data_IF_334280902526
#
_entry.id   IF_334280902526
#
_cell.length_a   1.000
_cell.length_b   1.000
_cell.length_c   1.000
_cell.angle_alpha   90.00
_cell.angle_beta   90.00
_cell.angle_gamma   90.00
#
_symmetry.space_group_name_H-M   'P 1'
#
loop_
_entity.id
_entity.type
_entity.pdbx_description
1 polymer ?
#
# COMPACT_ATOMS: atom_id res chain seq x y z
N UNK A 1 17.74 20.85 -0.12
CA UNK A 1 18.80 19.35 0.02
C UNK A 1 19.06 19.58 -2.03
N UNK A 2 20.49 18.74 -2.37
CA UNK A 2 20.86 18.81 -3.46
C UNK A 2 20.86 16.85 -3.19
N UNK A 3 19.87 17.07 -4.42
CA UNK A 3 20.33 15.29 -5.04
C UNK A 3 21.42 15.50 -6.30
N UNK A 4 21.82 14.00 -6.65
CA UNK A 4 22.50 14.22 -7.75
C UNK A 4 22.32 14.52 -9.37
N UNK A 5 20.84 14.58 -9.34
CA UNK A 5 19.94 15.46 -10.18
C UNK A 5 19.82 16.88 -10.07
N UNK A 6 20.20 17.59 -9.07
CA UNK A 6 20.03 18.87 -8.86
C UNK A 6 19.08 19.15 -7.38
N UNK A 7 18.35 20.79 -7.43
CA UNK A 7 17.75 21.35 -6.33
C UNK A 7 16.17 20.63 -6.29
N UNK A 8 15.77 20.44 -5.49
CA UNK A 8 14.16 20.54 -5.17
C UNK A 8 13.53 21.30 -4.88
N UNK A 9 13.01 21.99 -4.95
CA UNK A 9 12.07 23.21 -5.06
C UNK A 9 11.36 23.05 -3.50
N UNK A 10 11.97 23.51 -2.38
CA UNK A 10 10.91 23.34 -1.06
C UNK A 10 9.46 23.00 -0.59
N UNK A 11 8.93 23.62 -1.37
CA UNK A 11 7.11 22.81 -1.20
C UNK A 11 7.33 21.70 -1.43
N UNK A 12 7.72 21.21 -2.56
CA UNK A 12 7.69 19.91 -2.94
C UNK A 12 8.62 18.67 -2.05
N UNK A 13 9.24 19.37 -1.02
CA UNK A 13 9.75 18.01 -0.25
C UNK A 13 8.99 18.44 1.23
N UNK A 14 8.45 17.38 1.29
CA UNK A 14 7.68 17.27 2.59
C UNK A 14 8.84 16.28 3.18
N UNK A 15 9.27 17.31 4.47
CA UNK A 15 9.63 16.57 5.42
C UNK A 15 9.13 15.66 6.66
N UNK A 16 9.07 14.72 5.40
CA UNK A 16 8.26 13.16 6.67
C UNK A 16 9.17 12.15 6.62
N UNK A 17 9.71 12.26 7.75
CA UNK A 17 10.61 10.79 8.17
C UNK A 17 10.06 9.50 8.02
N UNK A 18 10.00 8.58 7.49
CA UNK A 18 9.30 7.49 7.46
C UNK A 18 10.68 6.85 8.23
N UNK A 19 9.60 6.25 9.08
CA UNK A 19 10.21 5.62 10.29
C UNK A 19 9.11 4.06 10.81
N UNK A 20 9.04 2.89 9.53
CA UNK A 20 8.63 1.97 9.81
C UNK A 20 8.92 1.67 11.14
N UNK A 21 7.78 0.80 10.87
CA UNK A 21 7.94 -0.33 12.88
C UNK A 21 8.14 -1.37 12.39
N UNK A 22 9.46 -2.02 13.23
CA UNK A 22 9.86 -3.27 12.95
C UNK A 22 8.69 -4.34 13.53
N UNK A 23 8.58 -5.50 13.40
CA UNK A 23 7.30 -6.65 13.87
C UNK A 23 7.99 -7.03 14.83
N UNK A 24 7.05 -7.41 15.76
CA UNK A 24 7.13 -8.03 17.19
C UNK A 24 7.76 -9.70 16.76
N UNK A 25 9.10 -9.91 17.32
CA UNK A 25 9.15 -11.83 17.02
C UNK A 25 8.26 -12.89 17.59
N UNK A 26 7.90 -11.48 19.07
CA UNK A 26 7.28 -12.64 19.74
C UNK A 26 6.49 -11.81 20.98
N UNK A 27 5.13 -13.05 21.23
CA UNK A 27 4.42 -11.60 22.45
C UNK A 27 5.01 -11.91 23.30
N UNK A 28 4.46 -10.60 23.96
CA UNK A 28 5.10 -10.68 25.35
C UNK A 28 3.95 -11.05 27.04
N UNK A 29 4.85 -11.95 27.20
CA UNK A 29 3.74 -12.68 28.63
C UNK A 29 2.88 -11.31 29.22
N UNK A 30 1.53 -11.47 29.62
CA UNK A 30 1.14 -10.90 30.52
C UNK A 30 0.49 -11.89 31.33
N UNK A 31 0.04 -10.98 32.30
CA UNK A 31 -1.25 -11.83 33.51
C UNK A 31 -2.10 -12.97 33.33
N UNK A 32 -2.77 -12.33 31.92
CA UNK A 32 -3.47 -13.39 31.71
C UNK A 32 -3.10 -14.18 30.66
N UNK A 33 -1.56 -14.76 30.00
CA UNK A 33 -1.04 -15.58 28.92
C UNK A 33 -0.44 -14.64 28.32
N UNK A 34 0.31 -14.76 26.53
CA UNK A 34 1.09 -13.95 26.17
C UNK A 34 0.07 -13.39 25.24
N UNK A 35 0.11 -12.45 24.70
CA UNK A 35 -0.88 -11.23 24.01
C UNK A 35 -0.51 -10.20 24.38
N UNK A 36 -0.25 -9.61 23.18
CA UNK A 36 -0.56 -7.53 23.30
C UNK A 36 -1.35 -7.36 22.10
N UNK A 37 -2.33 -6.16 22.33
CA UNK A 37 -2.89 -5.17 21.29
C UNK A 37 -1.86 -4.95 20.33
N UNK A 38 -1.94 -4.93 19.33
CA UNK A 38 -0.93 -4.20 18.02
C UNK A 38 -2.17 -3.55 17.05
N UNK A 39 -1.53 -2.58 16.90
CA UNK A 39 -1.85 -1.84 15.42
C UNK A 39 -1.17 -2.42 14.55
N UNK A 40 -1.92 -2.21 13.03
CA UNK A 40 -1.02 -2.75 12.03
C UNK A 40 -0.91 -1.54 11.54
N UNK A 41 0.41 -1.53 11.09
CA UNK A 41 0.61 0.21 10.62
C UNK A 41 1.11 0.17 9.19
N UNK A 42 0.97 -0.70 8.58
CA UNK A 42 1.12 -1.06 7.13
C UNK A 42 0.05 -2.02 6.14
N UNK A 43 -0.96 -1.51 6.41
CA UNK A 43 -2.25 -2.54 5.98
C UNK A 43 -2.29 -1.88 4.26
N UNK A 44 -1.35 -2.98 3.57
CA UNK A 44 -1.54 -3.20 2.07
C UNK A 44 -1.85 -4.75 1.87
N UNK A 45 -2.30 -5.13 0.81
CA UNK A 45 -1.97 -6.32 0.18
C UNK A 45 -1.53 -6.78 -1.04
N UNK A 46 -1.18 -7.96 -1.26
CA UNK A 46 -0.77 -7.53 -3.05
C UNK A 46 -1.72 -8.38 -3.84
N UNK A 47 -2.20 -7.74 -4.86
CA UNK A 47 -3.37 -8.40 -5.56
C UNK A 47 -2.55 -9.04 -7.06
N UNK A 48 -2.99 -10.22 -7.02
CA UNK A 48 -3.08 -10.85 -7.80
C UNK A 48 -4.05 -10.63 -9.09
N UNK A 49 -3.85 -10.15 -10.67
CA UNK A 49 -4.54 -10.20 -11.27
C UNK A 49 -4.90 -11.64 -12.28
N UNK A 50 -6.62 -12.09 -11.70
CA UNK A 50 -6.94 -13.30 -12.39
C UNK A 50 -7.24 -12.96 -13.61
N UNK A 51 -7.50 -11.75 -14.12
CA UNK A 51 -8.71 -11.90 -15.32
C UNK A 51 -7.27 -10.87 -16.31
N UNK A 52 -6.25 -10.49 -16.70
CA UNK A 52 -5.75 -9.88 -17.48
C UNK A 52 -7.32 -9.60 -18.85
N UNK A 53 -6.70 -8.32 -19.07
CA UNK A 53 -6.08 -7.15 -19.13
C UNK A 53 -6.71 -6.60 -17.96
N UNK A 54 -5.76 -5.36 -17.12
CA UNK A 54 -6.33 -4.51 -16.22
C UNK A 54 -7.51 -3.26 -17.11
N UNK A 55 -8.45 -3.09 -15.98
CA UNK A 55 -9.49 -2.43 -16.38
C UNK A 55 -9.33 -1.20 -15.69
N UNK A 56 -9.03 -0.91 -14.69
CA UNK A 56 -9.13 0.08 -13.68
C UNK A 56 -8.13 1.28 -14.59
N UNK A 57 -7.89 2.42 -14.41
CA UNK A 57 -6.84 3.48 -14.73
C UNK A 57 -5.39 3.12 -14.40
N UNK A 58 -5.83 3.33 -12.44
CA UNK A 58 -4.69 2.34 -11.89
C UNK A 58 -4.04 1.40 -11.76
N UNK A 59 -4.73 0.14 -12.29
CA UNK A 59 -4.04 -0.59 -12.28
C UNK A 59 -3.30 -1.09 -13.61
N UNK A 60 -4.00 -0.41 -14.79
CA UNK A 60 -3.51 -0.39 -16.00
C UNK A 60 -1.99 0.30 -16.26
N UNK A 61 -1.85 1.66 -15.40
CA UNK A 61 -0.24 2.28 -15.40
C UNK A 61 0.33 1.82 -14.44
N UNK A 62 0.15 0.57 -13.31
CA UNK A 62 0.94 -0.37 -12.78
C UNK A 62 1.73 -1.40 -13.48
N UNK A 63 0.68 -1.91 -14.18
CA UNK A 63 1.09 -2.96 -15.13
C UNK A 63 1.83 -2.46 -16.22
N UNK A 64 1.92 -1.53 -16.34
CA UNK A 64 3.01 -0.84 -18.08
C UNK A 64 4.07 -0.29 -17.23
N UNK A 65 4.12 -0.17 -15.95
CA UNK A 65 5.05 0.41 -15.28
C UNK A 65 6.25 -0.22 -14.50
N UNK A 66 5.74 -1.50 -14.63
CA UNK A 66 6.65 -2.94 -13.73
C UNK A 66 6.41 -3.25 -12.43
N UNK A 67 5.17 -2.14 -12.12
CA UNK A 67 4.91 -1.96 -10.22
C UNK A 67 4.30 -3.10 -9.38
N UNK A 68 4.33 -3.40 -8.62
CA UNK A 68 3.24 -4.42 -7.55
C UNK A 68 2.12 -3.57 -7.14
N UNK A 69 0.94 -4.24 -7.81
CA UNK A 69 -0.54 -4.05 -7.57
C UNK A 69 -0.85 -4.37 -6.02
N UNK A 70 -0.91 -3.05 -5.72
CA UNK A 70 -1.15 -3.62 -3.65
C UNK A 70 -2.74 -2.91 -3.64
N UNK A 71 -3.54 -2.84 -2.69
CA UNK A 71 -4.81 -2.65 -2.29
C UNK A 71 -4.50 -2.48 -0.59
N UNK A 72 -5.05 -1.38 -0.26
CA UNK A 72 -4.89 -0.61 1.13
C UNK A 72 -6.30 -1.15 1.38
N UNK A 73 -6.41 -1.29 2.58
CA UNK A 73 -7.44 -1.71 3.59
C UNK A 73 -8.67 -0.13 3.53
N UNK A 74 -8.80 0.99 3.33
CA UNK A 74 -9.29 1.92 3.72
C UNK A 74 -9.62 2.40 2.43
N UNK A 75 -8.82 1.89 0.82
CA UNK A 75 -9.22 1.70 -0.41
C UNK A 75 -10.53 1.28 -0.85
N UNK A 76 -11.02 2.34 -1.27
CA UNK A 76 -12.56 2.48 -1.82
C UNK A 76 -12.08 2.05 -3.32
N UNK A 77 -13.15 1.12 -3.68
CA UNK A 77 -12.71 0.65 -5.07
C UNK A 77 -14.21 0.82 -5.39
N UNK A 78 -14.33 1.96 -6.31
CA UNK A 78 -15.62 1.91 -6.84
C UNK A 78 -15.40 1.40 -8.95
N UNK A 79 -16.34 0.07 -8.40
CA UNK A 79 -16.46 -0.62 -9.58
C UNK A 79 -17.54 -0.44 -10.42
N UNK A 80 -17.58 -0.30 -11.70
CA UNK A 80 -18.96 0.42 -12.57
C UNK A 80 -19.53 -1.06 -12.87
N UNK A 81 -20.74 -1.33 -12.61
CA UNK A 81 -21.45 -2.35 -12.70
C UNK A 81 -21.30 -3.26 -13.99
N UNK A 82 -20.95 -4.18 -14.26
CA UNK A 82 -20.72 -4.86 -15.20
C UNK A 82 -22.12 -5.02 -16.39
N UNK A 83 -21.95 -4.41 -17.40
CA UNK A 83 -23.24 -4.43 -18.24
C UNK A 83 -23.61 -6.11 -18.57
N UNK A 84 -23.98 -6.77 -18.41
CA UNK A 84 -24.43 -7.90 -18.68
C UNK A 84 -25.54 -7.78 -19.75
N UNK A 85 -24.98 -7.77 -20.59
CA UNK A 85 -25.48 -8.03 -22.06
C UNK A 85 -25.22 -9.80 -22.48
N UNK A 86 -26.66 -10.16 -22.32
CA UNK A 86 -27.09 -11.31 -22.61
C UNK A 86 -26.88 -11.11 -24.46
#
# INVERSE_FOLDING_TARGET
>A
METPDGYIWAPYLQPVRNLPNVPLSDLPDTSLGAGVWVEVSVPYIDLNLNNPPPRSPGLKDRVELDLPSRLYYTQIMLGRPGSNRR
#
